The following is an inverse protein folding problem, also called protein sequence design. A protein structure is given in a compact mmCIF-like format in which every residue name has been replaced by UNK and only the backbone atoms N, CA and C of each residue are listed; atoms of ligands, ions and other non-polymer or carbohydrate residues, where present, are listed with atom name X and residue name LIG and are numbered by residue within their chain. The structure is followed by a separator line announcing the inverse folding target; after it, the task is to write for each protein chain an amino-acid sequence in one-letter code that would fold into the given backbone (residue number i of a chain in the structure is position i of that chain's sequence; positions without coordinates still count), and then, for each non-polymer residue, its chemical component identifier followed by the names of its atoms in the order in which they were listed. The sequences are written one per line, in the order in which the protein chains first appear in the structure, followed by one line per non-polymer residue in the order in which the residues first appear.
data_IF_658731138419
#
_entry.id   IF_658731138419
#
_cell.length_a   1.000
_cell.length_b   1.000
_cell.length_c   1.000
_cell.angle_alpha   90.00
_cell.angle_beta   90.00
_cell.angle_gamma   90.00
#
_symmetry.space_group_name_H-M   'P 1'
#
loop_
_entity.id
_entity.type
_entity.pdbx_description
1 polymer ?
#
# COMPACT_ATOMS: atom_id res chain seq x y z
N UNK A 1 1.54 -4.17 0.85
CA UNK A 1 0.62 -4.64 -0.58
C UNK A 1 -0.54 -5.80 -0.32
N UNK A 2 -1.49 -5.21 -0.30
CA UNK A 2 -2.55 -6.63 0.08
C UNK A 2 -3.90 -6.81 -0.81
N UNK A 3 -3.31 -7.32 -2.20
CA UNK A 3 -4.40 -7.84 -2.96
C UNK A 3 -5.34 -8.63 -2.55
N UNK A 4 -6.26 -8.18 -3.43
CA UNK A 4 -7.79 -8.53 -3.00
C UNK A 4 -8.15 -10.01 -3.82
N UNK A 5 -7.49 -9.77 -5.01
CA UNK A 5 -7.98 -11.37 -5.77
C UNK A 5 -6.65 -11.96 -6.45
N UNK A 6 -6.14 -13.10 -7.04
CA UNK A 6 -5.47 -13.33 -7.30
C UNK A 6 -4.56 -12.66 -8.91
N UNK A 7 -5.86 -12.15 -9.73
CA UNK A 7 -6.12 -11.49 -11.13
C UNK A 7 -5.12 -9.83 -10.54
N UNK A 8 -5.30 -9.44 -9.25
CA UNK A 8 -4.74 -7.79 -8.83
C UNK A 8 -2.92 -8.39 -8.12
N UNK A 9 -2.87 -9.63 -8.12
CA UNK A 9 -1.01 -10.07 -7.46
C UNK A 9 -0.48 -9.42 -8.67
N UNK A 10 -0.47 -9.38 -9.30
CA UNK A 10 0.69 -9.31 -10.22
C UNK A 10 0.84 -7.19 -10.32
N UNK A 11 -0.31 -6.91 -10.49
CA UNK A 11 -0.25 -5.56 -10.32
C UNK A 11 0.31 -5.00 -9.09
N UNK A 12 -0.24 -5.69 -7.97
CA UNK A 12 0.41 -5.04 -6.72
C UNK A 12 1.91 -5.84 -6.56
N UNK A 13 2.49 -6.54 -7.28
CA UNK A 13 4.10 -6.72 -7.50
C UNK A 13 4.66 -5.82 -8.04
N UNK A 14 3.91 -5.55 -9.54
CA UNK A 14 4.12 -4.17 -10.27
C UNK A 14 4.74 -2.89 -9.67
N UNK A 15 3.42 -2.68 -8.17
CA UNK A 15 3.36 -1.26 -7.89
C UNK A 15 4.86 -1.51 -6.49
N UNK A 16 4.89 -2.57 -5.91
CA UNK A 16 5.43 -3.27 -4.98
C UNK A 16 7.24 -3.12 -5.18
N UNK A 17 6.89 -3.25 -6.55
CA UNK A 17 8.38 -2.94 -7.28
C UNK A 17 8.87 -1.21 -7.34
N UNK A 18 7.64 -1.02 -7.81
CA UNK A 18 7.96 0.80 -8.48
C UNK A 18 8.08 1.20 -6.93
N UNK A 19 8.01 1.38 -5.55
CA UNK A 19 8.25 1.49 -4.48
C UNK A 19 9.74 1.35 -3.99
N UNK A 20 9.44 -0.14 -4.47
CA UNK A 20 11.29 -0.84 -4.16
C UNK A 20 12.41 0.00 -4.60
N UNK A 21 12.09 0.12 -6.15
CA UNK A 21 12.71 1.28 -6.13
C UNK A 21 13.08 2.79 -5.94
N UNK A 22 11.90 3.43 -5.39
CA UNK A 22 12.04 4.53 -4.89
C UNK A 22 12.61 4.16 -3.28
N UNK A 23 13.35 3.17 -3.24
CA UNK A 23 13.62 2.54 -1.75
C UNK A 23 13.02 2.71 -0.98
N UNK A 24 11.68 2.37 -0.94
CA UNK A 24 10.66 2.39 0.04
C UNK A 24 10.81 0.87 0.79
N UNK A 25 10.59 0.76 1.55
CA UNK A 25 9.94 -0.65 2.16
C UNK A 25 8.74 -1.10 1.92
N UNK A 26 8.80 -2.44 1.45
CA UNK A 26 7.02 -2.40 1.04
C UNK A 26 7.33 -4.43 0.97
N UNK A 27 6.10 -5.13 1.30
CA UNK A 27 5.95 -6.53 1.06
C UNK A 27 4.69 -6.79 0.82
N UNK A 28 4.32 -7.56 -0.02
CA UNK A 28 2.84 -8.10 -0.64
C UNK A 28 2.81 -9.69 0.24
N UNK A 29 1.34 -9.52 0.51
CA UNK A 29 0.77 -10.09 1.12
C UNK A 29 -0.53 -11.56 0.52
N UNK A 30 0.17 -12.28 -0.51
CA UNK A 30 -0.12 -13.44 -1.38
C UNK A 30 -1.18 -13.97 -0.95
N UNK A 31 -1.46 -14.36 0.32
CA UNK A 31 -2.14 -15.10 1.22
C UNK A 31 -3.45 -15.24 0.91
N UNK A 32 -4.30 -16.31 0.70
CA UNK A 32 -5.69 -16.56 0.32
C UNK A 32 -6.16 -16.35 1.83
N UNK A 33 -6.05 -15.18 1.97
CA UNK A 33 -7.18 -14.56 3.78
C UNK A 33 -7.97 -13.72 3.49
N UNK A 34 -9.22 -13.47 3.94
CA UNK A 34 -10.25 -12.13 3.68
C UNK A 34 -9.41 -10.49 3.77
N UNK A 35 -9.40 -10.21 3.50
CA UNK A 35 -9.16 -8.58 3.47
C UNK A 35 -9.29 -8.16 4.92
N UNK A 36 -10.12 -8.33 5.18
CA UNK A 36 -10.30 -7.64 6.88
C UNK A 36 -9.19 -8.53 7.37
N UNK A 37 -8.72 -9.92 7.70
CA UNK A 37 -7.73 -10.16 8.43
C UNK A 37 -6.52 -9.63 8.09
N UNK A 38 -6.26 -9.49 6.39
CA UNK A 38 -4.93 -9.46 6.53
C UNK A 38 -4.70 -7.63 7.00
N UNK A 39 -5.32 -6.66 6.97
CA UNK A 39 -5.67 -5.33 7.54
C UNK A 39 -5.41 -5.27 8.69
N UNK A 40 -6.32 -5.95 9.59
CA UNK A 40 -6.04 -6.11 10.85
C UNK A 40 -4.53 -6.41 11.40
N UNK A 41 -3.91 -7.88 10.56
CA UNK A 41 -2.48 -8.16 11.37
C UNK A 41 -1.80 -7.07 11.17
N UNK A 42 -1.84 -6.50 9.49
CA UNK A 42 -0.80 -5.61 8.95
C UNK A 42 -1.09 -4.34 10.44
N UNK A 43 -2.07 -3.63 11.04
CA UNK A 43 -2.39 -2.95 11.94
C UNK A 43 -1.54 -3.65 13.60
N UNK A 44 -1.86 -4.75 13.41
CA UNK A 44 -0.98 -5.36 14.70
C UNK A 44 0.30 -5.69 14.66
N UNK A 45 0.81 -5.53 13.57
CA UNK A 45 2.19 -5.12 13.47
C UNK A 45 2.77 -4.07 13.00
N UNK A 46 1.72 -2.96 13.30
CA UNK A 46 2.40 -1.33 13.14
C UNK A 46 2.29 -1.06 12.32
N UNK A 47 2.35 -1.68 10.40
CA UNK A 47 2.38 -1.41 9.47
C UNK A 47 1.91 0.54 9.25
N UNK A 48 3.07 1.14 8.95
CA UNK A 48 2.41 2.64 8.96
C UNK A 48 0.87 2.51 8.11
N UNK A 49 1.15 1.98 6.57
CA UNK A 49 0.23 1.95 5.20
C UNK A 49 0.22 0.98 4.45
N UNK A 50 -1.15 0.51 4.71
CA UNK A 50 -1.84 -0.67 4.16
C UNK A 50 -2.28 -0.62 2.53
N UNK A 51 -1.75 -0.52 1.57
CA UNK A 51 -1.80 -0.48 -0.17
C UNK A 51 -2.96 -1.32 -0.34
N UNK A 52 -3.79 -1.78 -0.36
CA UNK A 52 -5.10 -2.53 -0.92
C UNK A 52 -5.43 -2.06 -2.47
N UNK A 53 -5.07 -3.14 -3.06
CA UNK A 53 -5.27 -3.71 -4.57
C UNK A 53 -6.82 -4.29 -5.40
N UNK A 54 -7.49 -4.20 -5.59
CA UNK A 54 -8.33 -5.02 -6.36
C UNK A 54 -8.32 -4.23 -7.96
N UNK A 55 -9.29 -5.44 -8.47
CA UNK A 55 -9.45 -5.35 -10.64
C UNK A 55 -9.61 -4.18 -10.54
N UNK A 56 -10.12 -3.36 -9.82
CA UNK A 56 -10.84 -1.58 -10.38
C UNK A 56 -9.12 -0.62 -10.20
N UNK A 57 -8.66 -1.17 -8.77
CA UNK A 57 -7.06 -0.76 -8.55
C UNK A 57 -6.39 -0.77 -9.84
N UNK A 58 -6.30 -2.13 -10.27
CA UNK A 58 -5.20 -2.67 -11.71
C UNK A 58 -5.96 -2.16 -12.45
N UNK A 59 -7.06 -1.71 -12.96
CA UNK A 59 -7.37 -1.26 -14.09
C UNK A 59 -7.20 0.21 -14.30
N UNK A 60 -7.01 1.13 -13.30
CA UNK A 60 -7.40 2.33 -12.77
C UNK A 60 -5.51 2.61 -12.92
N UNK A 61 -4.44 1.90 -12.74
CA UNK A 61 -3.28 2.15 -12.46
C UNK A 61 -3.64 3.04 -10.84
N UNK A 62 -4.17 3.03 -9.50
CA UNK A 62 -3.98 3.48 -8.89
C UNK A 62 -3.91 2.30 -7.73
N UNK A 63 -4.47 2.92 -6.56
CA UNK A 63 -4.37 2.09 -4.96
C UNK A 63 -5.28 2.79 -3.97
N UNK A 64 -5.81 2.13 -2.96
CA UNK A 64 -6.53 2.04 -2.17
C UNK A 64 -5.92 2.25 -0.76
N UNK A 65 -5.22 3.52 -0.28
CA UNK A 65 -4.65 3.68 0.60
C UNK A 65 -5.44 3.87 1.85
N UNK A 66 -5.09 2.65 3.12
CA UNK A 66 -5.00 2.63 4.48
C UNK A 66 -4.07 3.12 5.29
N UNK A 67 -4.15 4.25 5.96
CA UNK A 67 -3.52 4.48 7.07
C UNK A 67 -3.35 4.02 8.70
N UNK A 68 -2.63 3.81 9.25
CA UNK A 68 -2.97 3.04 10.53
C UNK A 68 -3.13 3.89 11.65
N UNK A 69 -2.72 5.31 11.09
CA UNK A 69 -3.56 6.43 12.21
C UNK A 69 -5.03 7.31 11.70
N UNK A 70 -4.91 7.03 10.43
CA UNK A 70 -6.04 7.92 10.19
C UNK A 70 -7.47 7.36 9.31
N UNK A 71 -6.78 5.62 9.21
CA UNK A 71 -7.98 5.15 8.88
C UNK A 71 -8.20 4.99 7.50
N UNK A 72 -8.94 4.84 6.59
CA UNK A 72 -9.16 5.01 4.92
C UNK A 72 -9.18 6.26 4.00
N UNK A 73 -8.30 5.92 3.59
CA UNK A 73 -7.66 7.64 3.22
C UNK A 73 -8.39 7.25 1.50
N UNK A 74 -8.76 6.21 0.80
CA UNK A 74 -9.28 6.15 -0.19
C UNK A 74 -8.65 5.58 -1.50
N UNK A 75 -9.34 5.65 -2.61
CA UNK A 75 -8.24 5.47 -3.68
C UNK A 75 -7.57 7.10 -4.57
N UNK A 76 -6.26 6.33 -4.51
CA UNK A 76 -5.62 7.17 -5.53
C UNK A 76 -4.84 6.71 -6.51
N UNK A 77 -3.82 7.71 -7.52
CA UNK A 77 -3.00 7.33 -7.92
C UNK A 77 -1.92 6.61 -7.52
N UNK A 78 -1.27 6.09 -8.25
CA UNK A 78 0.47 5.29 -7.32
C UNK A 78 1.23 6.67 -7.22
N UNK A 79 1.40 7.44 -8.42
CA UNK A 79 2.33 8.34 -8.18
C UNK A 79 2.12 9.70 -7.16
N UNK A 80 0.92 9.84 -7.31
CA UNK A 80 0.07 10.81 -5.72
C UNK A 80 0.30 10.23 -4.31
N UNK A 81 0.66 8.80 -4.17
CA UNK A 81 0.76 7.97 -3.29
C UNK A 81 2.24 8.05 -3.09
N UNK A 82 2.84 7.80 -3.37
CA UNK A 82 4.10 7.79 -3.80
C UNK A 82 5.24 8.97 -3.53
N UNK A 83 4.63 10.07 -4.07
CA UNK A 83 5.00 11.39 -3.42
C UNK A 83 4.67 11.95 -2.26
N UNK A 84 3.01 11.43 -1.68
CA UNK A 84 3.00 11.78 -0.30
C UNK A 84 3.92 11.12 0.35
N UNK A 85 4.20 9.83 0.06
CA UNK A 85 4.78 9.24 1.03
C UNK A 85 6.00 9.42 1.29
N UNK A 86 6.82 9.49 -0.19
CA UNK A 86 8.13 10.32 -0.11
C UNK A 86 8.34 11.55 1.00
N UNK A 87 7.83 12.63 0.96
CA UNK A 87 7.51 13.77 1.63
C UNK A 87 7.29 13.12 2.76
N UNK A 88 6.51 12.17 3.58
CA UNK A 88 6.06 12.39 4.57
C UNK A 88 7.87 11.51 5.54
N UNK A 89 8.13 11.09 4.76
CA UNK A 89 9.79 10.15 5.14
C UNK A 89 10.71 11.30 5.26
N UNK A 90 10.82 12.33 4.54
CA UNK A 90 11.98 13.33 4.75
C UNK A 90 11.20 14.18 5.66
N UNK A 91 10.03 14.20 5.83
CA UNK A 91 9.30 15.22 6.78
C UNK A 91 10.32 14.40 8.41
N UNK A 92 9.99 13.05 8.37
CA UNK A 92 10.34 12.38 9.61
C UNK A 92 11.90 12.50 9.57
N UNK A 93 12.62 12.18 8.89
CA UNK A 93 14.13 12.21 8.71
C UNK A 93 14.83 13.68 9.92
N UNK A 94 14.26 14.84 9.05
CA UNK A 94 14.34 15.86 9.04
C UNK A 94 13.91 16.88 10.35
N UNK A 95 12.98 15.97 11.67
CA UNK A 95 12.59 16.03 13.06
C UNK A 95 13.72 15.59 13.93
N UNK A 96 14.51 14.65 13.38
CA UNK A 96 15.36 13.73 14.42
C UNK A 96 17.08 14.37 14.10
#
# INVERSE_FOLDING_TARGET
MLPITDRAASYADEVAAKLAALNIRVETDHRNEKIGYKIREAQVEKIPYMLVVGDKEAESGGVAVRSRSGGDMGTMEFDAFAQMLKEEIDQRLNKA
#
